data_IF_913493716720
#
_entry.id   IF_913493716720
#
_cell.length_a   1.000
_cell.length_b   1.000
_cell.length_c   1.000
_cell.angle_alpha   90.00
_cell.angle_beta   90.00
_cell.angle_gamma   90.00
#
_symmetry.space_group_name_H-M   'P 1'
#
loop_
_entity.id
_entity.type
_entity.pdbx_description
1 polymer ?
#
# COMPACT_ATOMS: atom_id res chain seq x y z
N UNK A 1 -22.85 -8.76 16.82
CA UNK A 1 -21.72 -7.93 16.64
C UNK A 1 -20.39 -8.15 16.12
N UNK A 2 -20.17 -8.31 14.52
CA UNK A 2 -19.20 -8.36 13.69
C UNK A 2 -17.56 -8.42 14.72
N UNK A 3 -16.70 -9.25 14.84
CA UNK A 3 -15.26 -9.30 15.87
C UNK A 3 -14.69 -8.68 14.20
N UNK A 4 -13.82 -7.47 14.53
CA UNK A 4 -12.81 -7.80 13.07
C UNK A 4 -11.79 -8.09 13.27
N UNK A 5 -11.21 -8.87 12.56
CA UNK A 5 -10.30 -9.27 12.28
C UNK A 5 -8.77 -8.33 11.43
N UNK A 6 -8.25 -8.62 12.69
CA UNK A 6 -6.47 -7.74 12.36
C UNK A 6 -5.70 -8.92 11.58
N UNK A 7 -5.19 -8.91 10.34
CA UNK A 7 -3.96 -9.73 9.79
C UNK A 7 -2.69 -9.16 9.84
N UNK A 8 -1.80 -9.69 10.79
CA UNK A 8 -0.68 -8.84 10.92
C UNK A 8 0.18 -9.75 9.97
N UNK A 9 1.16 -9.30 9.34
CA UNK A 9 2.24 -9.36 8.61
C UNK A 9 3.55 -9.26 8.98
N UNK A 10 4.78 -9.70 9.45
CA UNK A 10 5.69 -9.26 9.50
C UNK A 10 6.95 -10.20 9.25
N UNK A 11 7.97 -9.49 7.78
CA UNK A 11 8.70 -9.84 6.85
C UNK A 11 9.92 -10.72 7.61
N UNK A 12 10.00 -10.25 9.10
CA UNK A 12 11.03 -10.20 9.76
C UNK A 12 11.21 -11.07 11.47
N UNK A 13 9.47 -11.32 11.73
CA UNK A 13 9.54 -11.73 12.96
C UNK A 13 9.73 -10.53 13.89
N UNK A 14 9.92 -9.93 13.77
CA UNK A 14 10.34 -8.19 14.37
C UNK A 14 9.28 -8.49 16.06
N UNK A 15 9.87 -8.16 16.91
CA UNK A 15 9.12 -7.70 18.42
C UNK A 15 8.27 -6.08 18.49
N UNK A 16 8.11 -5.88 17.02
CA UNK A 16 6.94 -4.73 17.37
C UNK A 16 5.12 -5.04 17.89
N UNK A 17 4.87 -5.92 18.32
CA UNK A 17 3.63 -6.27 18.87
C UNK A 17 2.85 -5.36 18.99
N UNK A 18 4.09 -4.42 20.80
CA UNK A 18 3.49 -3.63 21.40
C UNK A 18 2.83 -2.26 20.84
N UNK A 19 3.54 -1.91 19.39
CA UNK A 19 3.16 -0.94 18.81
C UNK A 19 2.05 -1.00 17.89
N UNK A 20 1.99 -2.19 17.38
CA UNK A 20 0.79 -2.91 16.25
C UNK A 20 -0.59 -2.36 17.43
N UNK A 21 -0.40 -2.99 18.32
CA UNK A 21 -1.47 -2.90 19.29
C UNK A 21 -1.95 -1.50 19.43
N UNK A 22 -1.42 -0.64 19.78
CA UNK A 22 -1.54 0.59 20.27
C UNK A 22 -1.81 1.14 18.65
N UNK A 23 -1.67 1.01 17.48
CA UNK A 23 -2.34 1.36 16.30
C UNK A 23 -3.61 0.83 16.03
N UNK A 24 -3.60 -0.26 16.47
CA UNK A 24 -4.73 -1.25 16.43
C UNK A 24 -6.22 -0.72 17.84
N UNK A 25 -5.75 -0.40 18.54
CA UNK A 25 -6.68 0.15 19.50
C UNK A 25 -7.09 1.78 18.81
N UNK A 26 -6.51 2.65 18.31
CA UNK A 26 -6.28 4.01 18.06
C UNK A 26 -7.31 4.06 16.70
N UNK A 27 -7.61 2.58 15.91
CA UNK A 27 -8.74 2.76 14.80
C UNK A 27 -10.27 2.73 15.08
N UNK A 28 -10.03 2.91 16.31
CA UNK A 28 -11.81 2.60 16.78
C UNK A 28 -12.01 1.61 17.15
N UNK A 29 -11.26 -0.06 16.75
CA UNK A 29 -11.23 -0.86 16.81
C UNK A 29 -11.83 -1.74 18.73
N UNK A 30 -12.75 -1.97 19.07
CA UNK A 30 -12.85 -2.37 20.62
C UNK A 30 -12.71 -3.92 20.63
N UNK A 31 -13.21 -4.47 19.68
CA UNK A 31 -13.40 -5.93 19.40
C UNK A 31 -12.78 -6.53 18.59
N UNK A 32 -11.38 -6.53 18.47
CA UNK A 32 -10.48 -7.20 17.12
C UNK A 32 -10.21 -9.02 17.71
N UNK A 33 -9.46 -9.65 16.41
CA UNK A 33 -8.98 -10.77 16.81
C UNK A 33 -7.64 -10.46 16.04
N UNK A 34 -6.63 -10.50 16.13
CA UNK A 34 -5.21 -10.64 15.57
C UNK A 34 -4.88 -11.89 15.45
N UNK A 35 -4.24 -12.09 14.25
CA UNK A 35 -4.05 -13.60 13.61
C UNK A 35 -2.61 -13.24 12.79
N UNK A 36 -1.36 -13.41 13.17
CA UNK A 36 -0.14 -13.78 12.38
C UNK A 36 -0.20 -13.78 11.18
N UNK A 37 0.07 -13.66 9.73
CA UNK A 37 0.22 -14.10 8.87
C UNK A 37 1.18 -14.54 8.34
N UNK A 38 1.33 -15.94 8.67
CA UNK A 38 2.50 -16.86 8.16
C UNK A 38 2.60 -17.32 6.53
N UNK A 39 3.53 -16.13 5.68
CA UNK A 39 3.84 -16.33 4.42
C UNK A 39 4.75 -17.25 4.51
N UNK A 40 4.23 -18.64 3.36
CA UNK A 40 4.87 -19.83 3.26
C UNK A 40 6.31 -19.76 2.27
N UNK A 41 6.51 -18.04 1.66
CA UNK A 41 7.32 -17.78 0.93
C UNK A 41 8.65 -17.14 1.35
N UNK A 42 9.27 -17.55 2.47
CA UNK A 42 10.99 -17.40 3.17
C UNK A 42 10.47 -16.06 4.24
N UNK A 43 11.07 -15.60 5.33
CA UNK A 43 11.82 -14.86 5.71
C UNK A 43 12.70 -13.90 4.91
N UNK A 44 12.60 -13.13 4.76
CA UNK A 44 14.00 -11.92 4.46
C UNK A 44 15.11 -11.91 5.02
N UNK A 45 15.85 -11.96 4.41
CA UNK A 45 17.24 -12.11 4.99
C UNK A 45 18.25 -10.82 4.82
N UNK A 46 17.57 -9.93 4.31
CA UNK A 46 18.34 -8.52 4.01
C UNK A 46 17.85 -7.06 4.69
N UNK A 47 18.03 -6.39 5.00
CA UNK A 47 17.49 -5.56 5.47
C UNK A 47 16.72 -4.35 4.56
N UNK A 48 16.65 -4.72 3.17
CA UNK A 48 16.51 -3.59 2.16
C UNK A 48 15.18 -4.19 1.62
N UNK A 49 14.92 -5.67 2.13
CA UNK A 49 13.97 -6.24 1.01
C UNK A 49 12.44 -5.89 1.68
N UNK A 50 12.65 -5.70 3.05
CA UNK A 50 10.87 -5.00 3.68
C UNK A 50 9.45 -5.00 2.76
N UNK A 51 9.71 -3.73 2.44
CA UNK A 51 8.77 -2.84 1.51
C UNK A 51 8.25 -3.67 -0.02
N UNK A 52 8.89 -4.96 -0.24
CA UNK A 52 8.89 -5.61 -1.45
C UNK A 52 7.93 -6.56 -1.15
N UNK A 53 8.65 -7.65 0.38
CA UNK A 53 7.39 -8.57 0.70
C UNK A 53 5.87 -7.94 1.54
N UNK A 54 6.06 -6.99 2.07
CA UNK A 54 4.65 -6.36 2.35
C UNK A 54 4.07 -5.93 1.26
N UNK A 55 4.25 -5.71 0.25
CA UNK A 55 3.27 -4.90 -1.09
C UNK A 55 3.19 -6.36 -1.80
N UNK A 56 4.01 -7.38 -1.31
CA UNK A 56 3.67 -8.61 -2.19
C UNK A 56 2.35 -9.25 -1.26
N UNK A 57 2.52 -9.78 0.06
CA UNK A 57 1.48 -10.00 0.70
C UNK A 57 0.64 -9.26 0.94
N UNK A 58 0.58 -8.60 0.40
CA UNK A 58 -0.89 -7.13 0.60
C UNK A 58 -1.51 -7.52 -0.55
N UNK A 59 -0.96 -7.76 -1.86
CA UNK A 59 -1.51 -8.02 -3.05
C UNK A 59 -2.47 -9.24 -3.12
N UNK A 60 -1.28 -10.28 -2.15
CA UNK A 60 -1.83 -11.28 -1.88
C UNK A 60 -3.35 -11.53 -1.13
N UNK A 61 -3.23 -11.16 -0.09
CA UNK A 61 -4.82 -10.49 0.63
C UNK A 61 -5.68 -9.95 -0.59
N UNK A 62 -5.62 -8.97 -1.30
CA UNK A 62 -6.02 -7.97 -2.23
C UNK A 62 -6.47 -9.06 -3.17
N UNK A 63 -6.22 -10.48 -2.92
CA UNK A 63 -6.52 -11.35 -4.17
C UNK A 63 -5.92 -11.26 -5.66
N UNK A 64 -5.09 -9.78 -5.84
CA UNK A 64 -4.65 -9.13 -7.20
C UNK A 64 -3.28 -10.09 -7.73
N UNK A 65 -2.74 -10.93 -6.99
CA UNK A 65 -2.12 -11.57 -7.76
C UNK A 65 -1.54 -12.84 -6.34
N UNK A 66 -1.07 -14.18 -7.16
CA UNK A 66 -0.27 -14.96 -6.17
C UNK A 66 0.60 -15.41 -6.89
N UNK A 67 2.07 -15.15 -5.42
CA UNK A 67 3.42 -15.33 -5.91
C UNK A 67 3.52 -16.97 -5.33
N UNK A 68 4.83 -17.65 -5.64
CA UNK A 68 5.48 -18.32 -5.09
C UNK A 68 6.93 -17.89 -4.44
N UNK A 69 7.72 -18.92 -4.13
CA UNK A 69 8.91 -18.46 -3.71
C UNK A 69 9.34 -16.82 -3.93
N UNK A 70 9.91 -16.25 -3.25
CA UNK A 70 10.23 -15.18 -2.82
C UNK A 70 11.80 -15.82 -3.18
N UNK A 71 11.84 -16.02 -4.58
CA UNK A 71 13.64 -16.15 -5.27
C UNK A 71 14.30 -14.47 -5.19
N UNK A 72 15.55 -14.44 -5.56
CA UNK A 72 16.61 -13.21 -5.62
C UNK A 72 16.05 -12.64 -7.22
N UNK A 73 15.57 -13.31 -7.93
CA UNK A 73 14.82 -12.91 -9.32
C UNK A 73 13.58 -12.62 -8.96
N UNK A 74 12.66 -13.17 -8.22
CA UNK A 74 11.54 -12.53 -8.21
C UNK A 74 10.64 -11.42 -7.25
N UNK A 75 12.04 -11.29 -6.32
CA UNK A 75 11.66 -9.76 -5.32
C UNK A 75 12.79 -9.04 -6.70
N UNK A 76 13.90 -9.48 -7.66
CA UNK A 76 13.52 -7.97 -8.10
C UNK A 76 12.77 -7.89 -9.39
N UNK A 77 12.16 -8.60 -10.03
CA UNK A 77 11.24 -8.32 -10.86
C UNK A 77 9.83 -7.36 -10.34
N UNK A 78 9.58 -7.95 -8.74
CA UNK A 78 8.53 -6.63 -7.86
C UNK A 78 8.97 -5.58 -7.71
N UNK A 79 9.90 -5.50 -7.45
CA UNK A 79 10.72 -4.28 -7.14
C UNK A 79 10.47 -2.96 -8.61
N UNK A 80 10.54 -3.77 -9.84
CA UNK A 80 10.92 -2.97 -11.20
C UNK A 80 9.20 -2.86 -11.05
N UNK A 81 8.30 -4.01 -11.06
CA UNK A 81 6.94 -3.47 -10.82
C UNK A 81 6.58 -2.85 -10.31
N UNK A 82 7.03 -2.50 -8.99
CA UNK A 82 5.79 -1.35 -8.21
C UNK A 82 6.72 -0.12 -8.33
N UNK A 83 8.02 -0.27 -9.27
CA UNK A 83 8.31 1.21 -9.27
C UNK A 83 7.64 1.62 -10.72
N UNK A 84 7.45 1.00 -11.71
CA UNK A 84 6.73 0.98 -13.05
C UNK A 84 5.07 1.65 -12.48
N UNK A 85 5.06 0.51 -11.37
CA UNK A 85 3.16 0.87 -11.01
C UNK A 85 3.19 2.59 -10.21
N UNK A 86 4.25 2.91 -9.57
CA UNK A 86 4.55 4.59 -9.09
C UNK A 86 4.34 5.42 -9.67
N UNK A 87 4.98 5.03 -11.47
CA UNK A 87 5.75 6.30 -12.30
C UNK A 87 4.29 5.93 -13.21
N UNK A 88 3.50 5.51 -13.41
CA UNK A 88 2.46 5.34 -13.92
C UNK A 88 1.32 6.33 -13.36
N UNK A 89 1.20 6.06 -11.86
CA UNK A 89 0.18 6.51 -11.20
C UNK A 89 0.60 8.47 -10.75
N UNK A 90 1.94 8.33 -10.83
CA UNK A 90 2.64 10.08 -10.55
C UNK A 90 2.34 10.33 -11.94
N UNK A 91 2.29 10.00 -12.89
CA UNK A 91 2.52 10.29 -14.41
C UNK A 91 0.95 10.91 -14.90
N UNK A 92 -0.33 10.12 -14.06
CA UNK A 92 -1.81 9.86 -14.46
C UNK A 92 -2.23 11.29 -13.28
N UNK A 93 -1.26 11.00 -12.38
CA UNK A 93 -1.70 12.05 -11.45
C UNK A 93 -1.59 13.58 -11.72
N UNK A 94 -0.02 13.70 -12.29
CA UNK A 94 0.42 15.20 -12.94
C UNK A 94 -0.66 15.29 -14.18
N UNK A 95 -1.10 14.66 -15.17
CA UNK A 95 -1.61 14.95 -16.47
C UNK A 95 -3.22 15.36 -15.42
N UNK A 96 -3.92 14.84 -14.79
CA UNK A 96 -5.04 15.14 -14.11
C UNK A 96 -5.30 16.69 -13.79
N UNK A 97 -3.90 17.20 -12.84
CA UNK A 97 -3.45 18.38 -12.08
C UNK A 97 -3.18 19.83 -13.15
N UNK A 98 -2.55 19.14 -14.15
CA UNK A 98 -2.14 19.55 -15.18
C UNK A 98 -3.56 19.91 -16.18
N UNK A 99 -4.52 19.15 -16.63
CA UNK A 99 -5.47 19.38 -17.13
C UNK A 99 -6.81 20.07 -16.33
N UNK A 100 -6.85 20.14 -14.92
CA UNK A 100 -7.49 20.61 -13.55
C UNK A 100 -6.80 22.18 -13.99
N UNK A 101 -5.88 22.38 -13.76
CA UNK A 101 -4.76 23.63 -13.56
C UNK A 101 -5.55 24.82 -14.90
N UNK A 102 -5.33 24.39 -16.31
CA UNK A 102 -5.39 24.80 -17.38
C UNK A 102 -7.03 24.63 -17.20
N UNK A 103 -7.58 24.05 -17.25
CA UNK A 103 -9.28 24.48 -17.15
C UNK A 103 -9.52 25.44 -15.86
N UNK A 104 -8.81 25.58 -15.11
CA UNK A 104 -9.06 26.94 -13.83
C UNK A 104 -8.70 28.60 -14.69
N UNK A 105 -7.58 28.14 -15.54
CA UNK A 105 -6.54 29.30 -15.87
C UNK A 105 -7.66 29.60 -17.09
N UNK A 106 -7.91 28.86 -17.74
CA UNK A 106 -9.26 29.01 -19.28
C UNK A 106 -10.53 30.07 -18.84
N UNK A 107 -10.69 29.28 -17.54
CA UNK A 107 -12.28 29.78 -16.90
C UNK A 107 -11.86 30.95 -16.32
N UNK A 108 -11.09 31.42 -14.99
CA UNK A 108 -10.50 32.70 -14.65
C UNK A 108 -9.82 33.65 -15.85
N UNK A 109 -9.55 33.64 -17.26
CA UNK A 109 -9.15 34.00 -18.08
C UNK A 109 -10.78 34.47 -18.77
N UNK A 110 -11.73 33.25 -18.93
CA UNK A 110 -12.84 33.92 -19.63
C UNK A 110 -13.75 34.66 -18.55
N UNK A 111 -13.66 35.46 -17.37
CA UNK A 111 -14.15 36.30 -16.57
C UNK A 111 -15.49 35.87 -15.97
N UNK A 112 -15.89 34.26 -16.07
CA UNK A 112 -16.92 33.93 -15.61
C UNK A 112 -16.71 33.90 -13.87
N UNK A 113 -16.57 35.78 -13.78
CA UNK A 113 -17.20 35.86 -12.01
C UNK A 113 -18.48 34.56 -11.88
N UNK A 114 -18.51 33.69 -10.71
CA UNK A 114 -19.57 33.07 -10.17
C UNK A 114 -20.44 34.19 -9.85
N UNK A 115 -21.50 34.44 -9.69
CA UNK A 115 -22.22 35.36 -8.94
C UNK A 115 -22.80 34.62 -7.94
N UNK A 116 -22.53 35.23 -6.84
CA UNK A 116 -22.82 34.56 -5.67
C UNK A 116 -24.59 34.47 -5.66
#
# INVERSE_FOLDING_TARGET
>A
MATAEIILYDPMHSSYMTSILSVAGSLGVTRYHIRTYEASHGIQMDSYTCGVYVLAVFQMLCRAFAVGTFDKKMRQCLRYRYLCIAFEYIHFKLQITFHFSLHNISNANRGEHFEV
#
